data_IF_947963500372
#
_entry.id   IF_947963500372
#
_cell.length_a   1.000
_cell.length_b   1.000
_cell.length_c   1.000
_cell.angle_alpha   90.00
_cell.angle_beta   90.00
_cell.angle_gamma   90.00
#
_symmetry.space_group_name_H-M   'P 1'
#
loop_
_entity.id
_entity.type
_entity.pdbx_description
1 polymer ?
#
# COMPACT_ATOMS: atom_id res chain seq x y z
N UNK A 1 16.23 0.06 6.50
CA UNK A 1 15.34 -0.53 5.48
C UNK A 1 14.89 1.72 4.70
N UNK A 2 15.76 1.70 3.80
CA UNK A 2 15.40 3.72 3.69
C UNK A 2 14.25 3.53 1.77
N UNK A 3 13.36 2.42 1.92
CA UNK A 3 12.83 2.23 0.53
C UNK A 3 11.15 2.67 0.78
N UNK A 4 10.96 3.96 1.02
CA UNK A 4 9.09 4.20 0.97
C UNK A 4 8.44 4.77 0.03
N UNK A 5 9.46 5.97 -0.88
CA UNK A 5 8.62 6.43 -2.09
C UNK A 5 8.24 4.97 -3.06
N UNK A 6 7.05 4.68 -3.15
CA UNK A 6 6.43 3.99 -4.40
C UNK A 6 7.56 4.48 -5.63
N UNK A 7 7.48 5.89 -6.22
CA UNK A 7 8.09 5.93 -7.32
C UNK A 7 10.00 5.55 -7.74
N UNK A 8 10.89 6.33 -6.42
CA UNK A 8 11.88 5.94 -6.29
C UNK A 8 12.63 5.44 -5.00
N UNK A 9 11.78 5.37 -4.65
CA UNK A 9 12.67 4.35 -3.06
C UNK A 9 13.38 5.67 -2.41
N UNK A 10 13.21 6.99 -2.65
CA UNK A 10 13.61 7.77 -1.74
C UNK A 10 12.61 7.97 -0.07
N UNK A 11 13.41 8.27 0.55
CA UNK A 11 12.29 8.52 1.88
C UNK A 11 11.40 9.98 1.94
N UNK A 12 10.81 9.64 2.97
CA UNK A 12 9.55 10.38 2.84
C UNK A 12 9.52 11.16 3.89
N UNK A 13 9.17 12.92 3.58
CA UNK A 13 9.12 13.67 4.52
C UNK A 13 8.07 14.62 4.67
N UNK A 14 7.33 14.53 6.27
CA UNK A 14 6.36 15.31 6.45
C UNK A 14 6.63 16.37 6.80
N UNK A 15 5.43 17.56 5.82
CA UNK A 15 5.11 18.37 5.80
C UNK A 15 4.27 19.47 7.34
N UNK A 16 4.47 20.53 7.47
CA UNK A 16 4.02 21.06 8.88
C UNK A 16 2.80 21.48 8.08
N UNK A 17 2.38 21.44 7.63
CA UNK A 17 0.86 21.95 6.67
C UNK A 17 0.42 21.41 5.42
N UNK A 18 -1.11 20.85 5.08
CA UNK A 18 -1.00 20.26 4.04
C UNK A 18 -0.99 21.25 2.83
N UNK A 19 -0.24 20.81 2.05
CA UNK A 19 0.29 21.11 0.30
C UNK A 19 -0.68 20.36 -0.29
N UNK A 20 -1.24 21.30 -1.83
CA UNK A 20 -1.72 20.55 -3.05
C UNK A 20 -1.12 19.79 -3.59
N UNK A 21 -0.72 19.28 -3.43
CA UNK A 21 0.18 17.56 -4.65
C UNK A 21 -0.97 17.24 -5.62
N UNK A 22 0.32 16.80 -6.62
CA UNK A 22 -0.35 15.56 -7.86
C UNK A 22 0.08 14.63 -8.07
N UNK A 23 -1.05 13.89 -8.31
CA UNK A 23 -0.07 11.81 -8.14
C UNK A 23 0.54 11.99 -9.06
N UNK A 24 1.83 10.83 -9.04
CA UNK A 24 2.62 10.85 -9.86
C UNK A 24 2.25 9.73 -11.02
N UNK A 25 1.23 9.31 -10.99
CA UNK A 25 0.60 8.33 -11.93
C UNK A 25 -1.11 8.54 -12.05
N UNK A 26 -2.07 8.70 -11.74
CA UNK A 26 -3.23 8.94 -12.10
C UNK A 26 -3.11 10.65 -11.98
N UNK A 27 -2.00 11.75 -12.14
CA UNK A 27 -2.07 13.16 -12.07
C UNK A 27 -3.23 13.65 -11.48
N UNK A 28 -4.11 13.01 -10.33
CA UNK A 28 -5.23 13.41 -9.52
C UNK A 28 -4.86 14.54 -8.41
N UNK A 29 -4.91 15.54 -8.01
CA UNK A 29 -4.60 16.55 -7.43
C UNK A 29 -5.59 16.72 -6.07
N UNK A 30 -5.04 16.47 -4.80
CA UNK A 30 -5.31 16.51 -3.53
C UNK A 30 -4.61 16.79 -2.50
N UNK A 31 -4.98 17.44 -1.35
CA UNK A 31 -3.70 18.16 -0.06
C UNK A 31 -3.38 16.77 0.53
N UNK A 32 -1.77 16.82 1.11
CA UNK A 32 -1.32 15.98 1.62
C UNK A 32 -0.41 16.49 2.36
N UNK A 33 0.32 16.03 3.72
CA UNK A 33 1.19 16.69 4.11
C UNK A 33 2.62 15.46 4.15
N UNK A 34 2.67 14.41 3.32
CA UNK A 34 3.28 13.33 2.90
C UNK A 34 3.77 13.44 1.57
N UNK A 35 5.16 13.67 1.17
CA UNK A 35 5.45 13.49 -0.28
C UNK A 35 7.17 12.88 0.01
N UNK A 36 7.72 12.28 -0.85
CA UNK A 36 9.16 11.85 -0.99
C UNK A 36 10.18 13.22 -0.89
N UNK A 37 11.19 13.08 -0.38
CA UNK A 37 12.09 14.09 -0.63
C UNK A 37 12.62 14.82 -1.86
N UNK A 38 12.19 13.72 -2.75
CA UNK A 38 12.96 14.57 -4.20
C UNK A 38 10.83 14.54 -5.19
N UNK A 39 9.85 14.66 -4.15
CA UNK A 39 8.59 15.60 -4.76
C UNK A 39 7.74 14.42 -5.11
N UNK A 40 8.00 13.37 -5.25
CA UNK A 40 6.76 12.36 -5.66
C UNK A 40 5.79 12.14 -4.57
N UNK A 41 4.38 12.52 -5.02
CA UNK A 41 3.27 12.32 -4.27
C UNK A 41 2.78 10.85 -5.31
N UNK A 42 1.88 9.73 -4.20
CA UNK A 42 0.71 8.66 -4.82
C UNK A 42 -0.32 8.73 -3.76
N UNK A 43 -1.38 9.42 -4.46
CA UNK A 43 -2.76 9.08 -3.97
C UNK A 43 -2.89 7.87 -3.10
N UNK A 44 -4.00 7.47 -1.85
CA UNK A 44 -4.48 6.58 -1.78
C UNK A 44 -5.09 5.17 -2.94
N UNK A 45 -5.99 5.92 -3.45
CA UNK A 45 -6.48 4.93 -4.60
C UNK A 45 -5.34 4.30 -5.83
N UNK A 46 -4.31 5.25 -5.80
CA UNK A 46 -3.04 4.35 -6.57
C UNK A 46 -2.34 3.50 -5.44
N UNK A 47 -2.13 3.87 -4.31
CA UNK A 47 -1.38 3.01 -3.31
C UNK A 47 -2.25 1.28 -3.03
N UNK A 48 -3.49 1.79 -3.32
CA UNK A 48 -4.40 0.42 -2.88
C UNK A 48 -4.80 -0.54 -4.55
N UNK A 49 -4.53 0.46 -5.52
CA UNK A 49 -4.72 -0.01 -6.68
C UNK A 49 -3.57 -1.61 -6.45
N UNK A 50 -4.57 -2.79 -6.59
CA UNK A 50 -4.00 -4.52 -6.65
C UNK A 50 -4.74 -4.71 -5.01
N UNK A 51 -5.11 -4.19 -4.66
CA UNK A 51 -6.39 -4.97 -3.28
C UNK A 51 -6.68 -5.82 -3.79
N UNK A 52 -7.76 -6.07 -5.12
CA UNK A 52 -8.22 -6.87 -5.47
C UNK A 52 -7.88 -8.35 -5.77
N UNK A 53 -6.43 -8.24 -5.57
CA UNK A 53 -5.12 -9.45 -5.77
C UNK A 53 -5.49 -10.38 -4.63
N UNK A 54 -6.00 -9.59 -3.11
CA UNK A 54 -5.66 -10.27 -2.16
C UNK A 54 -7.24 -10.58 -2.21
N UNK A 55 -8.52 -10.26 -2.83
CA UNK A 55 -9.53 -11.04 -2.82
C UNK A 55 -9.23 -12.36 -3.73
N UNK A 56 -9.04 -12.20 -4.64
CA UNK A 56 -8.40 -13.39 -5.44
C UNK A 56 -7.45 -14.64 -4.71
N UNK A 57 -6.87 -14.06 -3.95
CA UNK A 57 -6.28 -14.63 -3.23
C UNK A 57 -6.70 -15.51 -1.82
N UNK A 58 -7.75 -15.04 -1.62
CA UNK A 58 -8.54 -15.40 -0.39
C UNK A 58 -9.65 -16.21 -0.76
N UNK A 59 -9.58 -16.14 -2.01
CA UNK A 59 -11.20 -17.24 -2.90
C UNK A 59 -10.46 -18.60 -3.37
N UNK A 60 -8.97 -18.33 -3.70
CA UNK A 60 -8.69 -19.37 -3.70
C UNK A 60 -7.37 -20.33 -2.74
N UNK A 61 -7.76 -19.67 -1.51
CA UNK A 61 -6.97 -19.98 -0.31
C UNK A 61 -7.34 -21.34 -0.05
N UNK A 62 -6.80 -22.17 0.31
CA UNK A 62 -7.09 -23.62 0.84
C UNK A 62 -6.36 -24.16 2.33
N UNK A 63 -5.44 -23.41 2.80
CA UNK A 63 -5.17 -22.78 3.77
C UNK A 63 -5.70 -22.90 5.52
N UNK A 64 -5.69 -23.36 6.15
CA UNK A 64 -6.00 -23.54 7.67
C UNK A 64 -5.65 -22.46 8.27
N UNK A 65 -4.34 -22.29 8.24
CA UNK A 65 -3.40 -21.60 9.08
C UNK A 65 -3.15 -19.97 8.72
N UNK A 66 -3.62 -18.94 9.25
CA UNK A 66 -3.70 -17.30 8.95
C UNK A 66 -2.60 -16.54 9.04
N UNK A 67 -1.35 -17.10 9.20
CA UNK A 67 -0.16 -16.76 9.06
C UNK A 67 0.77 -17.58 8.20
N UNK A 68 0.20 -18.42 7.44
CA UNK A 68 0.97 -18.40 5.96
C UNK A 68 -0.17 -17.62 5.22
N UNK A 69 -1.63 -17.36 5.42
CA UNK A 69 -2.17 -16.80 4.49
C UNK A 69 -1.71 -15.33 4.11
N UNK A 70 -1.67 -15.18 5.89
CA UNK A 70 -0.66 -13.19 5.51
C UNK A 70 0.18 -13.00 5.18
N UNK A 71 1.26 -13.94 5.17
CA UNK A 71 2.29 -13.81 4.96
C UNK A 71 2.55 -14.15 2.85
N UNK A 72 1.10 -14.94 2.57
CA UNK A 72 1.32 -14.83 0.71
C UNK A 72 0.91 -13.75 0.69
N UNK A 73 0.28 -12.94 1.44
CA UNK A 73 -0.63 -11.32 0.87
C UNK A 73 0.44 -10.71 0.81
N UNK A 74 1.16 -10.64 2.10
CA UNK A 74 2.30 -9.87 2.49
C UNK A 74 3.95 -10.10 1.03
N UNK A 75 3.90 -11.09 0.68
CA UNK A 75 4.74 -11.44 -0.77
C UNK A 75 4.15 -10.75 -1.72
N UNK A 76 3.20 -10.53 -1.81
CA UNK A 76 2.97 -9.94 -2.91
C UNK A 76 2.83 -8.54 -3.91
N UNK A 77 3.32 -8.18 -4.73
CA UNK A 77 4.44 -7.62 -5.93
C UNK A 77 3.55 -6.29 -5.18
N UNK A 78 2.42 -5.73 -5.46
CA UNK A 78 1.89 -4.41 -4.95
C UNK A 78 1.71 -4.12 -3.26
N UNK A 79 2.27 -4.84 -2.40
CA UNK A 79 2.42 -4.94 -0.96
C UNK A 79 3.54 -4.28 -0.56
N UNK A 80 3.06 -3.11 -0.09
CA UNK A 80 4.40 -1.97 0.52
C UNK A 80 4.25 -1.77 1.84
N UNK A 81 5.46 -2.30 3.01
CA UNK A 81 5.84 -2.18 4.47
C UNK A 81 4.77 -1.26 5.30
N UNK A 82 5.06 -0.30 4.57
CA UNK A 82 3.93 0.97 5.11
C UNK A 82 2.90 1.50 4.38
N UNK A 83 2.40 0.77 3.61
CA UNK A 83 1.30 0.79 2.74
C UNK A 83 -0.49 0.64 3.01
N UNK A 84 -1.31 1.24 3.11
CA UNK A 84 -2.51 1.03 4.03
C UNK A 84 -3.31 0.00 3.13
N UNK A 85 -2.68 -0.64 2.53
CA UNK A 85 -3.03 -2.95 2.07
C UNK A 85 -3.04 -3.35 3.28
N UNK A 86 -1.91 -3.04 4.26
CA UNK A 86 -1.92 -3.85 5.58
C UNK A 86 -2.80 -3.63 6.80
N UNK A 87 -4.03 -2.69 6.26
CA UNK A 87 -4.70 -2.03 7.04
C UNK A 87 -6.05 -3.13 6.97
N UNK A 88 -6.59 -3.60 5.84
CA UNK A 88 -7.39 -5.18 5.56
C UNK A 88 -6.72 -6.67 5.57
N UNK A 89 -5.66 -7.05 5.51
CA UNK A 89 -4.77 -8.10 5.92
C UNK A 89 -4.92 -9.09 6.60
N UNK A 90 -4.75 -8.38 7.61
CA UNK A 90 -5.08 -9.20 8.77
C UNK A 90 -6.30 -9.78 9.30
N UNK A 91 -7.34 -8.92 8.97
CA UNK A 91 -9.21 -9.53 9.09
C UNK A 91 -9.50 -10.44 7.85
N UNK A 92 -8.79 -10.28 6.60
CA UNK A 92 -8.68 -10.89 5.19
C UNK A 92 -8.22 -12.45 5.62
N UNK A 93 -7.00 -12.47 6.53
CA UNK A 93 -6.51 -13.59 6.40
C UNK A 93 -7.38 -14.32 7.63
N UNK A 94 -7.32 -13.76 8.87
CA UNK A 94 -8.48 -14.54 9.45
C UNK A 94 -9.70 -15.07 9.36
N UNK A 95 -10.30 -14.44 8.06
CA UNK A 95 -11.71 -14.75 7.31
C UNK A 95 -11.78 -16.04 6.72
N UNK A 96 -10.43 -16.10 5.88
CA UNK A 96 -9.85 -16.82 5.05
C UNK A 96 -10.01 -18.60 5.59
N UNK A 97 -8.93 -18.53 6.75
CA UNK A 97 -8.45 -19.47 7.10
C UNK A 97 -9.90 -20.69 7.79
#
# INVERSE_FOLDING_TARGET
MKEECLICKAPLEYLEADELMECAICHKKENSKTRCVKGHYVCNDCHTAGLDSIIGLCLAETSKNPIEIIEKMMAMPFCHMHGPEHHVMVGAALLTA
#
